data_IF_309698025897
#
_entry.id   IF_309698025897
#
_cell.length_a   1.000
_cell.length_b   1.000
_cell.length_c   1.000
_cell.angle_alpha   90.00
_cell.angle_beta   90.00
_cell.angle_gamma   90.00
#
_symmetry.space_group_name_H-M   'P 1'
#
loop_
_entity.id
_entity.type
_entity.pdbx_description
1 polymer ?
#
# COMPACT_ATOMS: atom_id res chain seq x y z
N UNK A 1 -30.22 14.64 3.62
CA UNK A 1 -29.15 13.50 3.50
C UNK A 1 -28.04 14.01 2.97
N UNK A 2 -27.14 14.70 3.82
CA UNK A 2 -25.60 15.07 3.17
C UNK A 2 -25.00 13.93 2.48
N UNK A 3 -24.76 13.77 1.34
CA UNK A 3 -23.37 11.88 1.12
C UNK A 3 -22.67 13.52 1.33
N UNK A 4 -21.67 12.88 2.10
CA UNK A 4 -20.61 13.33 2.54
C UNK A 4 -19.64 12.16 1.15
N UNK A 5 -18.96 13.01 0.23
CA UNK A 5 -18.26 12.44 -1.12
C UNK A 5 -17.10 12.19 -0.02
N UNK A 6 -16.74 10.54 0.52
CA UNK A 6 -15.44 10.04 0.77
C UNK A 6 -14.86 9.93 -0.24
N UNK A 7 -13.48 11.05 -0.06
CA UNK A 7 -12.52 11.22 -1.26
C UNK A 7 -12.14 9.66 -1.41
N UNK A 8 -12.41 8.62 -2.41
CA UNK A 8 -11.81 7.65 -2.57
C UNK A 8 -10.11 7.38 -2.81
N UNK A 9 -9.51 6.29 -1.99
CA UNK A 9 -8.52 6.57 -2.52
C UNK A 9 -7.53 6.32 -3.61
N UNK A 10 -6.44 6.65 -3.97
CA UNK A 10 -6.23 6.00 -5.43
C UNK A 10 -6.07 4.77 -5.65
N UNK A 11 -5.52 3.98 -4.48
CA UNK A 11 -5.47 2.44 -4.41
C UNK A 11 -6.65 1.77 -4.96
N UNK A 12 -7.86 2.27 -4.26
CA UNK A 12 -8.84 1.92 -4.18
C UNK A 12 -9.44 1.97 -5.94
N UNK A 13 -9.62 3.45 -6.05
CA UNK A 13 -9.94 4.07 -7.38
C UNK A 13 -9.16 3.68 -8.29
N UNK A 14 -8.68 3.14 -8.67
CA UNK A 14 -7.47 2.83 -9.67
C UNK A 14 -6.97 1.18 -9.88
N UNK A 15 -7.60 0.68 -8.66
CA UNK A 15 -7.40 -0.80 -8.68
C UNK A 15 -7.68 -1.57 -10.08
N UNK A 16 -7.06 -2.29 -10.68
CA UNK A 16 -6.87 -3.24 -11.79
C UNK A 16 -8.27 -4.00 -12.16
N UNK A 17 -8.98 -3.97 -12.78
CA UNK A 17 -10.37 -4.97 -12.83
C UNK A 17 -9.51 -6.23 -13.68
N UNK A 18 -8.40 -6.09 -14.17
CA UNK A 18 -8.28 -7.11 -15.16
C UNK A 18 -6.80 -7.45 -15.19
N UNK A 19 -6.50 -8.69 -15.24
CA UNK A 19 -4.84 -9.25 -14.95
C UNK A 19 -4.12 -8.15 -15.76
N UNK A 20 -4.00 -7.99 -16.96
CA UNK A 20 -3.12 -7.59 -17.89
C UNK A 20 -2.38 -6.27 -17.20
N UNK A 21 -3.78 -5.87 -16.41
CA UNK A 21 -3.93 -4.51 -16.15
C UNK A 21 -2.59 -3.90 -14.59
N UNK A 22 -2.79 -5.22 -14.02
CA UNK A 22 -2.06 -5.26 -12.98
C UNK A 22 -0.39 -5.31 -13.12
N UNK A 23 0.15 -4.51 -12.46
CA UNK A 23 2.00 -3.86 -11.88
C UNK A 23 2.59 -5.27 -11.63
N UNK A 24 2.81 -6.02 -12.38
CA UNK A 24 3.71 -7.52 -12.26
C UNK A 24 4.76 -7.89 -13.03
N UNK A 25 6.11 -8.23 -12.58
CA UNK A 25 7.01 -8.89 -13.54
C UNK A 25 6.17 -10.06 -14.06
N UNK A 26 7.00 -10.23 -15.13
CA UNK A 26 6.67 -10.85 -16.57
C UNK A 26 6.46 -12.19 -16.33
N UNK A 27 7.26 -12.59 -15.38
CA UNK A 27 7.60 -14.17 -14.78
C UNK A 27 6.15 -14.30 -14.04
N UNK A 28 5.39 -13.27 -13.22
CA UNK A 28 4.28 -13.67 -12.22
C UNK A 28 2.90 -13.50 -13.36
N UNK A 29 3.25 -12.80 -13.85
CA UNK A 29 1.98 -12.12 -15.19
C UNK A 29 2.07 -13.48 -15.98
N UNK A 30 3.05 -14.01 -16.32
CA UNK A 30 3.08 -15.50 -17.32
C UNK A 30 2.47 -16.58 -16.34
N UNK A 31 2.63 -16.94 -14.76
CA UNK A 31 2.14 -17.62 -13.91
C UNK A 31 0.41 -17.42 -13.87
N UNK A 32 0.26 -16.10 -13.99
CA UNK A 32 -1.16 -16.09 -13.67
C UNK A 32 -1.82 -16.57 -14.77
N UNK A 33 -1.42 -16.05 -16.31
CA UNK A 33 -2.26 -16.57 -17.53
C UNK A 33 -2.50 -17.57 -17.82
N UNK A 34 -1.58 -18.41 -17.15
CA UNK A 34 -1.21 -19.75 -17.45
C UNK A 34 -2.18 -20.28 -16.53
N UNK A 35 -2.95 -19.54 -15.22
CA UNK A 35 -3.97 -20.34 -14.16
C UNK A 35 -4.95 -19.87 -14.54
N UNK A 36 -4.96 -18.46 -15.33
CA UNK A 36 -6.22 -18.54 -15.97
C UNK A 36 -6.81 -18.85 -17.30
N UNK A 37 -5.71 -19.45 -17.72
CA UNK A 37 -6.09 -20.70 -19.29
C UNK A 37 -6.25 -22.25 -18.83
N UNK A 38 -5.78 -22.34 -17.63
CA UNK A 38 -6.27 -23.88 -16.83
C UNK A 38 -7.81 -23.45 -16.51
N UNK A 39 -8.21 -22.30 -15.84
CA UNK A 39 -9.69 -21.91 -15.58
C UNK A 39 -10.27 -21.95 -16.81
N UNK A 40 -9.87 -21.36 -17.65
CA UNK A 40 -10.93 -21.13 -18.75
C UNK A 40 -11.07 -22.15 -19.67
N UNK A 41 -10.28 -23.18 -19.49
CA UNK A 41 -9.97 -24.89 -20.43
C UNK A 41 -10.48 -26.13 -19.04
N UNK A 42 -10.67 -25.77 -18.04
CA UNK A 42 -11.60 -27.02 -17.62
C UNK A 42 -12.80 -27.34 -17.14
N UNK A 43 -13.13 -27.77 -18.69
CA UNK A 43 -14.68 -28.09 -19.47
C UNK A 43 -15.05 -28.92 -18.25
N UNK A 44 -15.80 -29.13 -17.43
CA UNK A 44 -16.34 -30.02 -16.44
C UNK A 44 -15.38 -31.47 -15.66
N UNK A 45 -14.44 -30.39 -15.75
CA UNK A 45 -13.05 -30.68 -15.07
C UNK A 45 -12.94 -29.99 -13.56
N UNK A 46 -12.46 -30.19 -12.86
CA UNK A 46 -12.68 -29.61 -11.43
C UNK A 46 -11.29 -28.75 -11.48
N UNK A 47 -12.01 -27.14 -10.78
CA UNK A 47 -11.44 -26.11 -10.75
C UNK A 47 -9.89 -26.30 -9.74
N UNK A 48 -8.93 -25.72 -9.80
CA UNK A 48 -7.55 -25.43 -9.17
C UNK A 48 -8.07 -24.63 -8.32
N UNK A 49 -7.78 -24.52 -7.07
CA UNK A 49 -7.61 -23.83 -5.61
C UNK A 49 -6.59 -23.21 -6.02
N UNK A 50 -6.52 -21.60 -5.57
CA UNK A 50 -5.73 -20.63 -6.12
C UNK A 50 -4.85 -20.61 -4.47
N UNK A 51 -3.39 -20.51 -4.44
CA UNK A 51 -2.93 -20.00 -3.46
C UNK A 51 -1.96 -18.77 -4.10
N UNK A 52 -1.96 -17.29 -3.31
CA UNK A 52 -1.25 -16.30 -4.04
C UNK A 52 -0.56 -15.61 -2.84
N UNK A 53 0.51 -15.75 -3.24
CA UNK A 53 1.22 -15.85 -1.54
C UNK A 53 2.62 -15.08 -2.03
N UNK A 54 3.09 -13.93 -0.76
CA UNK A 54 4.38 -13.31 -1.10
C UNK A 54 4.95 -13.15 0.40
N UNK A 55 6.07 -13.04 0.64
CA UNK A 55 6.62 -12.51 2.46
C UNK A 55 5.99 -10.45 2.44
N UNK A 56 6.53 -9.87 1.09
CA UNK A 56 5.66 -8.57 1.42
C UNK A 56 4.38 -8.15 1.36
N UNK A 57 3.96 -7.16 2.09
CA UNK A 57 2.56 -6.72 1.72
C UNK A 57 3.10 -5.80 0.40
N UNK A 58 1.49 -5.45 0.18
CA UNK A 58 1.54 -4.73 -1.46
C UNK A 58 1.93 -5.06 -2.85
N UNK A 59 2.06 -6.26 -2.70
CA UNK A 59 2.66 -6.75 -4.32
C UNK A 59 1.56 -7.19 -5.26
N UNK A 60 0.23 -6.80 -4.64
CA UNK A 60 -0.87 -6.93 -5.51
C UNK A 60 -2.03 -8.17 -5.45
N UNK A 61 -1.58 -9.26 -4.75
CA UNK A 61 -2.49 -10.32 -4.09
C UNK A 61 -4.04 -10.41 -4.31
N UNK A 62 -4.40 -9.76 -3.65
CA UNK A 62 -5.73 -9.30 -3.61
C UNK A 62 -6.34 -8.84 -4.74
N UNK A 63 -5.55 -8.10 -5.31
CA UNK A 63 -5.88 -7.07 -6.32
C UNK A 63 -6.34 -8.04 -7.69
N UNK A 64 -5.03 -9.15 -7.55
CA UNK A 64 -5.06 -10.12 -8.62
C UNK A 64 -5.91 -11.82 -8.31
N UNK A 65 -6.17 -11.41 -7.33
CA UNK A 65 -7.42 -12.35 -6.91
C UNK A 65 -8.87 -11.82 -7.36
N UNK A 66 -8.87 -10.65 -7.31
CA UNK A 66 -9.88 -10.25 -7.54
C UNK A 66 -10.52 -9.57 -9.24
N UNK A 67 -9.12 -9.46 -10.24
CA UNK A 67 -9.32 -9.19 -11.43
C UNK A 67 -9.60 -11.22 -11.64
N UNK A 68 -8.94 -12.06 -11.41
CA UNK A 68 -9.23 -12.99 -12.10
C UNK A 68 -10.82 -13.07 -12.11
N UNK A 69 -11.64 -13.02 -11.03
CA UNK A 69 -13.34 -13.17 -10.89
C UNK A 69 -14.09 -12.58 -11.68
N UNK A 70 -13.23 -11.15 -11.85
CA UNK A 70 -13.70 -10.05 -12.41
C UNK A 70 -13.45 -10.66 -14.10
N UNK A 71 -12.25 -10.87 -14.72
CA UNK A 71 -12.29 -11.46 -16.05
C UNK A 71 -12.89 -12.66 -16.47
N UNK A 72 -12.62 -13.85 -15.43
CA UNK A 72 -13.88 -14.71 -15.64
C UNK A 72 -15.26 -15.04 -15.25
N UNK A 73 -15.63 -13.85 -15.09
CA UNK A 73 -17.27 -13.83 -14.56
C UNK A 73 -17.56 -14.02 -13.42
N UNK A 74 -16.80 -14.36 -12.65
CA UNK A 74 -16.96 -14.68 -11.28
C UNK A 74 -18.06 -13.81 -10.33
N UNK A 75 -18.84 -14.16 -9.52
CA UNK A 75 -19.09 -13.16 -8.50
C UNK A 75 -18.27 -13.48 -6.93
N UNK A 76 -17.59 -12.84 -6.63
CA UNK A 76 -16.69 -13.12 -5.97
C UNK A 76 -17.13 -12.35 -4.29
N UNK A 77 -17.03 -13.47 -3.32
CA UNK A 77 -17.00 -13.15 -1.86
C UNK A 77 -15.55 -13.05 -1.05
N UNK A 78 -15.53 -12.08 -0.16
CA UNK A 78 -13.94 -12.01 0.56
C UNK A 78 -14.19 -12.08 1.58
N UNK A 79 -13.59 -12.78 2.03
CA UNK A 79 -13.61 -13.59 3.63
C UNK A 79 -11.99 -13.10 3.79
N UNK A 80 -12.03 -11.91 5.00
CA UNK A 80 -10.69 -11.49 5.70
C UNK A 80 -10.23 -12.76 6.67
N UNK A 81 -8.97 -13.39 7.01
CA UNK A 81 -8.40 -14.48 7.48
C UNK A 81 -7.93 -13.79 8.77
N UNK A 82 -8.09 -12.25 8.76
CA UNK A 82 -7.36 -11.50 10.34
C UNK A 82 -8.79 -11.03 10.93
N UNK A 83 -10.02 -11.24 10.48
CA UNK A 83 -11.05 -10.39 11.25
C UNK A 83 -11.61 -11.93 12.46
N UNK A 84 -11.77 -11.28 13.38
CA UNK A 84 -11.96 -11.97 14.54
C UNK A 84 -12.76 -13.32 14.67
N UNK A 85 -12.24 -13.91 15.81
CA UNK A 85 -12.88 -15.17 16.23
C UNK A 85 -14.19 -15.92 15.84
N UNK A 86 -14.87 -15.47 14.93
CA UNK A 86 -16.32 -16.23 14.00
C UNK A 86 -16.20 -16.89 12.73
N UNK A 87 -14.77 -16.65 12.70
CA UNK A 87 -13.93 -17.13 11.10
C UNK A 87 -14.80 -18.71 10.73
N UNK A 88 -14.91 -19.57 12.05
CA UNK A 88 -15.77 -20.63 11.40
C UNK A 88 -17.00 -20.52 11.38
N UNK A 89 -17.83 -19.92 12.10
CA UNK A 89 -19.06 -19.73 11.78
C UNK A 89 -19.22 -19.30 10.57
N UNK A 90 -18.57 -18.00 9.81
CA UNK A 90 -18.90 -17.51 9.29
C UNK A 90 -18.51 -18.69 7.90
N UNK A 91 -17.68 -19.37 7.72
CA UNK A 91 -17.43 -20.94 7.11
C UNK A 91 -18.30 -21.59 7.22
N UNK A 92 -19.28 -21.82 8.35
CA UNK A 92 -20.03 -22.64 8.06
C UNK A 92 -21.37 -22.15 7.85
N UNK A 93 -21.76 -20.91 7.77
CA UNK A 93 -23.19 -20.34 7.54
C UNK A 93 -22.72 -20.09 5.77
N UNK A 94 -22.16 -18.41 6.41
CA UNK A 94 -21.96 -17.24 5.11
C UNK A 94 -21.43 -17.83 3.52
N UNK A 95 -20.39 -18.78 3.74
CA UNK A 95 -19.51 -19.07 2.80
C UNK A 95 -20.52 -20.41 2.23
N UNK A 96 -20.79 -21.47 3.37
CA UNK A 96 -22.13 -22.38 2.76
C UNK A 96 -23.03 -22.11 2.22
N UNK A 97 -24.31 -21.18 2.61
CA UNK A 97 -25.32 -20.44 1.96
C UNK A 97 -24.84 -19.74 0.32
N UNK A 98 -23.78 -18.92 0.88
CA UNK A 98 -23.19 -18.20 -0.82
C UNK A 98 -22.58 -19.53 -1.89
N UNK A 99 -22.08 -20.57 -1.36
CA UNK A 99 -21.76 -21.67 -2.52
C UNK A 99 -22.88 -22.55 -2.75
N UNK A 100 -23.97 -22.81 -2.04
CA UNK A 100 -25.16 -23.84 -2.07
C UNK A 100 -26.43 -22.36 -2.43
N UNK A 101 -26.30 -21.25 -2.64
CA UNK A 101 -27.62 -20.40 -2.99
C UNK A 101 -27.98 -20.90 -4.71
N UNK A 102 -28.93 -21.32 -4.75
CA UNK A 102 -29.91 -21.40 -6.34
C UNK A 102 -29.79 -20.06 -7.46
N UNK A 103 -29.60 -20.50 -8.23
CA UNK A 103 -29.72 -19.81 -9.35
C UNK A 103 -31.17 -19.21 -9.59
N UNK A 104 -31.70 -18.06 -9.66
CA UNK A 104 -32.94 -17.44 -9.35
C UNK A 104 -33.53 -17.55 -11.29
N UNK A 105 -33.03 -17.79 -11.74
CA UNK A 105 -32.63 -17.80 -13.67
C UNK A 105 -32.61 -18.94 -14.21
N UNK A 106 -32.26 -19.36 -13.63
CA UNK A 106 -31.84 -21.06 -14.56
C UNK A 106 -30.02 -21.24 -14.85
N UNK A 107 -29.19 -20.24 -14.33
CA UNK A 107 -28.40 -19.89 -15.03
C UNK A 107 -27.08 -20.64 -14.06
N UNK A 108 -25.57 -20.93 -14.53
CA UNK A 108 -24.79 -21.47 -14.06
C UNK A 108 -23.74 -20.39 -13.92
N UNK A 109 -24.62 -19.53 -12.47
CA UNK A 109 -23.93 -18.35 -11.69
C UNK A 109 -22.02 -18.94 -10.91
N UNK A 110 -21.33 -18.30 -11.71
CA UNK A 110 -19.84 -18.80 -11.58
C UNK A 110 -19.53 -18.05 -10.11
N UNK A 111 -19.22 -18.48 -8.92
CA UNK A 111 -19.00 -18.31 -7.68
C UNK A 111 -17.45 -18.55 -7.38
N UNK A 112 -16.67 -17.31 -6.63
CA UNK A 112 -15.17 -17.60 -5.78
C UNK A 112 -15.95 -16.87 -4.49
N UNK A 113 -15.26 -17.32 -4.05
CA UNK A 113 -14.34 -16.99 -2.45
C UNK A 113 -12.68 -16.84 -2.07
N UNK A 114 -12.78 -15.64 -2.08
CA UNK A 114 -11.37 -14.92 -1.98
C UNK A 114 -11.21 -15.29 -0.16
N UNK A 115 -10.38 -15.88 0.53
CA UNK A 115 -9.89 -16.01 1.71
C UNK A 115 -8.55 -15.19 1.70
N UNK A 116 -8.79 -13.79 1.77
CA UNK A 116 -7.76 -12.84 2.10
C UNK A 116 -6.87 -12.93 3.03
N UNK A 117 -5.59 -12.88 3.60
CA UNK A 117 -4.55 -12.96 4.45
C UNK A 117 -4.80 -14.36 5.66
N UNK A 118 -5.31 -15.69 4.44
CA UNK A 118 -5.35 -16.48 4.50
C UNK A 118 -4.52 -17.82 6.13
N UNK A 119 -3.74 -16.92 6.05
CA UNK A 119 -2.11 -17.31 6.87
C UNK A 119 -2.29 -16.90 8.42
N UNK A 120 -3.54 -16.00 8.69
CA UNK A 120 -3.76 -15.38 10.41
C UNK A 120 -5.06 -16.15 10.28
N UNK A 121 -5.23 -17.38 9.69
CA UNK A 121 -6.68 -18.58 9.94
C UNK A 121 -5.91 -19.14 11.14
N UNK A 122 -6.31 -20.27 12.22
CA UNK A 122 -6.22 -20.82 13.09
C UNK A 122 -6.39 -22.26 11.79
N UNK A 123 -5.25 -22.96 12.09
CA UNK A 123 -4.57 -24.22 11.73
C UNK A 123 -5.86 -25.33 11.87
N UNK A 124 -5.96 -25.37 12.87
CA UNK A 124 -6.71 -26.59 13.35
C UNK A 124 -8.31 -26.84 13.24
N UNK A 125 -8.71 -25.27 13.51
CA UNK A 125 -9.90 -25.32 13.36
C UNK A 125 -10.30 -24.46 11.53
N UNK A 126 -10.22 -23.63 11.82
CA UNK A 126 -10.80 -22.52 10.42
C UNK A 126 -10.17 -23.36 9.33
N UNK A 127 -8.63 -23.29 8.93
CA UNK A 127 -8.11 -24.14 8.28
C UNK A 127 -8.84 -25.48 7.60
N UNK A 128 -8.33 -26.36 8.74
CA UNK A 128 -9.27 -27.66 8.67
C UNK A 128 -10.31 -27.60 8.15
N UNK A 129 -11.12 -27.00 8.74
CA UNK A 129 -12.90 -26.85 8.05
C UNK A 129 -12.69 -26.13 6.56
N UNK A 130 -11.98 -25.29 6.45
CA UNK A 130 -11.80 -25.19 4.71
C UNK A 130 -11.35 -25.65 3.87
N UNK A 131 -10.36 -26.85 4.47
CA UNK A 131 -9.84 -28.15 3.66
C UNK A 131 -11.29 -28.96 3.00
N UNK A 132 -12.03 -29.45 4.64
CA UNK A 132 -12.81 -30.18 4.09
C UNK A 132 -14.59 -29.47 3.00
N UNK A 133 -14.05 -27.90 3.14
CA UNK A 133 -15.00 -27.55 2.24
C UNK A 133 -14.96 -26.74 0.62
N UNK A 134 -13.19 -26.82 0.70
CA UNK A 134 -12.93 -27.42 -0.73
C UNK A 134 -12.97 -28.52 -1.68
N UNK A 135 -13.04 -29.45 -0.10
CA UNK A 135 -13.19 -30.99 -1.02
C UNK A 135 -14.84 -31.26 -1.28
N UNK A 136 -15.82 -30.57 -0.14
CA UNK A 136 -16.98 -31.04 -1.08
C UNK A 136 -17.73 -29.94 -1.99
N UNK A 137 -16.77 -29.15 -1.95
CA UNK A 137 -17.38 -28.36 -3.54
C UNK A 137 -16.90 -28.55 -4.65
N UNK A 138 -15.51 -29.50 -4.30
CA UNK A 138 -14.38 -29.50 -5.56
C UNK A 138 -15.32 -30.61 -6.80
N UNK A 139 -15.85 -30.99 -6.84
CA UNK A 139 -17.40 -31.70 -8.25
C UNK A 139 -18.33 -30.23 -8.42
N UNK A 140 -17.97 -29.21 -7.96
CA UNK A 140 -18.74 -27.75 -8.69
C UNK A 140 -17.99 -26.90 -9.50
N UNK A 141 -18.24 -27.41 -10.53
CA UNK A 141 -17.38 -26.87 -11.62
C UNK A 141 -17.45 -25.03 -11.62
N UNK A 142 -18.15 -24.50 -11.02
CA UNK A 142 -18.69 -23.00 -10.98
C UNK A 142 -18.13 -22.57 -9.36
N UNK A 143 -17.54 -23.34 -8.93
CA UNK A 143 -17.07 -22.51 -7.60
C UNK A 143 -15.21 -22.23 -7.41
N UNK A 144 -14.57 -21.10 -7.55
CA UNK A 144 -13.39 -21.35 -7.31
C UNK A 144 -12.77 -20.61 -5.75
N UNK A 145 -11.94 -21.37 -5.20
CA UNK A 145 -11.28 -20.91 -4.19
C UNK A 145 -9.98 -19.79 -4.42
N UNK A 146 -9.81 -19.12 -4.40
CA UNK A 146 -8.46 -18.56 -3.72
C UNK A 146 -8.29 -17.77 -2.28
N UNK A 147 -7.08 -18.43 -2.05
CA UNK A 147 -6.30 -18.08 -1.22
C UNK A 147 -5.65 -16.73 -1.33
N UNK A 148 -5.05 -15.85 -0.46
CA UNK A 148 -3.57 -14.63 -0.36
C UNK A 148 -3.17 -15.14 0.81
N UNK A 149 -2.13 -14.88 1.04
CA UNK A 149 -1.12 -15.11 2.19
C UNK A 149 -0.19 -14.53 2.34
N UNK A 150 0.79 -14.35 3.44
CA UNK A 150 2.19 -13.59 3.62
C UNK A 150 3.41 -15.13 3.49
N UNK A 151 2.61 -15.46 4.36
CA UNK A 151 3.33 -16.90 4.83
C UNK A 151 2.83 -18.05 4.91
N UNK A 152 3.38 -18.59 3.73
CA UNK A 152 2.33 -19.99 3.06
C UNK A 152 2.80 -21.24 3.93
N UNK A 153 4.00 -20.99 5.19
CA UNK A 153 4.50 -22.18 6.20
C UNK A 153 3.33 -21.67 7.08
N UNK A 154 2.47 -20.99 7.05
CA UNK A 154 1.10 -21.05 7.71
C UNK A 154 0.01 -21.29 7.39
N UNK A 155 -0.31 -22.11 5.98
CA UNK A 155 -1.37 -22.99 5.57
C UNK A 155 -0.93 -24.28 5.92
N UNK A 156 -2.25 -24.85 6.33
CA UNK A 156 -1.94 -26.57 6.14
C UNK A 156 -1.57 -26.79 5.18
N UNK A 157 -0.61 -27.97 5.05
CA UNK A 157 0.34 -28.33 4.09
C UNK A 157 -0.96 -29.34 3.03
N UNK A 158 -2.45 -29.66 3.15
CA UNK A 158 -3.64 -30.17 2.83
C UNK A 158 -4.16 -29.07 1.60
N UNK A 159 -3.98 -27.88 2.25
CA UNK A 159 -4.28 -26.83 1.06
C UNK A 159 -3.70 -27.02 0.48
N UNK A 160 -2.14 -26.48 0.73
CA UNK A 160 -1.54 -26.39 -0.24
C UNK A 160 -1.19 -27.39 -1.60
N UNK A 161 -1.24 -28.41 -0.99
CA UNK A 161 -1.23 -29.97 -2.06
C UNK A 161 -2.15 -29.61 -3.23
N UNK A 162 -3.28 -29.36 -3.12
CA UNK A 162 -4.80 -29.58 -3.66
C UNK A 162 -4.99 -27.97 -4.14
N UNK A 163 -4.11 -26.62 -4.38
CA UNK A 163 -3.96 -25.57 -4.77
C UNK A 163 -2.76 -25.67 -5.72
N UNK A 164 -3.26 -24.75 -6.80
CA UNK A 164 -2.16 -23.59 -7.63
C UNK A 164 -1.34 -22.76 -7.23
N UNK A 165 -0.18 -22.80 -6.77
CA UNK A 165 0.74 -21.89 -5.72
C UNK A 165 1.49 -20.70 -6.85
N UNK A 166 1.04 -19.83 -6.81
CA UNK A 166 1.59 -18.75 -7.36
C UNK A 166 2.33 -17.85 -6.31
N UNK A 167 3.76 -17.46 -6.57
CA UNK A 167 4.46 -16.50 -5.74
C UNK A 167 4.75 -15.28 -6.64
N UNK A 168 4.34 -14.27 -6.02
CA UNK A 168 4.19 -13.24 -6.11
C UNK A 168 5.69 -12.15 -5.35
N UNK A 169 6.53 -12.87 -4.85
CA UNK A 169 8.08 -12.94 -4.50
C UNK A 169 8.51 -11.68 -5.28
N UNK A 170 8.54 -10.80 -5.34
CA UNK A 170 8.76 -9.72 -6.35
C UNK A 170 10.72 -9.83 -6.07
N UNK A 171 11.87 -9.95 -6.79
CA UNK A 171 13.13 -10.08 -7.03
C UNK A 171 13.66 -8.85 -7.20
N UNK A 172 14.72 -8.64 -6.61
CA UNK A 172 15.69 -7.69 -6.78
C UNK A 172 15.78 -7.01 -8.18
N UNK A 173 16.39 -8.19 -8.89
CA UNK A 173 16.29 -8.32 -10.80
C UNK A 173 15.17 -7.54 -10.99
N UNK A 174 13.95 -7.79 -10.51
CA UNK A 174 12.57 -6.98 -11.39
C UNK A 174 12.25 -5.94 -11.13
N UNK A 175 13.17 -5.35 -10.42
CA UNK A 175 12.95 -4.15 -9.33
C UNK A 175 12.78 -3.14 -10.70
N UNK A 176 14.05 -3.31 -12.07
CA UNK A 176 14.12 -1.89 -12.83
C UNK A 176 12.61 -2.60 -13.95
N UNK A 177 11.96 -3.41 -14.33
CA UNK A 177 11.03 -3.83 -15.12
C UNK A 177 9.77 -3.14 -13.91
N UNK A 178 9.35 -3.43 -13.03
CA UNK A 178 8.42 -3.20 -12.11
C UNK A 178 8.45 -1.55 -11.93
N UNK A 179 9.69 -0.77 -12.39
CA UNK A 179 9.70 0.62 -12.28
C UNK A 179 9.47 0.93 -13.52
N UNK A 180 9.25 0.51 -14.58
CA UNK A 180 8.95 0.95 -15.96
C UNK A 180 7.65 0.91 -15.82
N UNK A 181 6.99 -0.21 -15.26
CA UNK A 181 5.55 -0.66 -15.50
C UNK A 181 5.02 0.74 -14.47
N UNK A 182 5.32 1.00 -13.21
CA UNK A 182 4.65 1.52 -12.04
C UNK A 182 4.64 2.98 -12.28
N UNK A 183 5.47 3.71 -12.87
CA UNK A 183 5.65 4.79 -14.00
C UNK A 183 4.60 5.57 -15.06
N UNK A 184 4.67 4.38 -15.56
CA UNK A 184 3.61 4.20 -16.71
C UNK A 184 2.08 4.59 -16.29
N UNK A 185 2.37 3.60 -15.23
CA UNK A 185 0.64 3.52 -14.51
C UNK A 185 0.78 5.17 -13.95
N UNK A 186 1.64 5.48 -13.27
CA UNK A 186 1.42 6.74 -12.35
C UNK A 186 1.06 7.66 -13.03
N UNK A 187 1.43 7.95 -14.42
CA UNK A 187 1.60 8.89 -15.26
C UNK A 187 -0.01 8.95 -15.66
N UNK A 188 -0.29 7.60 -16.06
CA UNK A 188 -2.12 7.39 -16.46
C UNK A 188 -3.26 8.05 -15.42
N UNK A 189 -2.49 7.88 -14.15
CA UNK A 189 -3.49 7.83 -13.09
C UNK A 189 -3.11 9.95 -12.89
N UNK A 190 -1.92 10.49 -13.07
CA UNK A 190 -1.99 11.60 -13.25
C UNK A 190 -3.16 12.49 -14.15
N UNK A 191 -2.83 11.93 -15.35
CA UNK A 191 -3.48 12.52 -16.61
C UNK A 191 -5.25 12.32 -16.15
N UNK A 192 -5.48 11.32 -15.28
CA UNK A 192 -6.66 11.44 -15.22
C UNK A 192 -7.41 11.69 -13.90
N UNK A 193 -6.42 12.41 -12.95
CA UNK A 193 -6.59 13.03 -11.34
C UNK A 193 -6.63 14.45 -12.05
N UNK A 194 -5.75 14.91 -13.40
CA UNK A 194 -5.25 16.47 -14.07
C UNK A 194 -4.97 17.07 -12.58
N UNK A 195 -3.16 15.94 -13.01
CA UNK A 195 -2.43 16.76 -11.59
C UNK A 195 -1.63 17.60 -12.58
N UNK A 196 -1.52 18.86 -11.43
CA UNK A 196 -0.86 20.10 -12.49
C UNK A 196 1.10 19.74 -12.42
N UNK A 197 1.52 20.33 -13.39
CA UNK A 197 3.40 20.04 -13.20
C UNK A 197 3.37 18.28 -13.44
N UNK A 198 3.07 17.47 -13.67
CA UNK A 198 2.95 15.95 -14.29
C UNK A 198 4.65 16.00 -14.51
N UNK A 199 5.58 16.01 -14.96
CA UNK A 199 7.01 16.30 -15.39
C UNK A 199 7.76 16.36 -13.97
N UNK A 200 7.14 16.89 -13.08
CA UNK A 200 8.31 17.38 -11.89
C UNK A 200 7.96 15.81 -11.06
N UNK A 201 6.12 15.69 -11.08
CA UNK A 201 5.61 14.27 -10.26
C UNK A 201 6.13 13.12 -10.94
N UNK A 202 6.43 13.13 -12.12
CA UNK A 202 7.04 11.96 -12.82
C UNK A 202 8.51 11.91 -12.68
N UNK A 203 9.29 12.77 -12.53
CA UNK A 203 10.62 12.95 -12.04
C UNK A 203 10.81 12.31 -10.59
N UNK A 204 9.82 13.17 -9.73
CA UNK A 204 9.43 12.55 -8.42
C UNK A 204 9.56 11.28 -8.28
N UNK A 205 8.36 10.42 -9.09
CA UNK A 205 8.06 8.72 -8.83
C UNK A 205 9.41 8.15 -9.07
N UNK A 206 9.78 8.16 -10.23
CA UNK A 206 11.37 7.52 -10.58
C UNK A 206 12.62 7.89 -9.43
N UNK A 207 12.56 8.82 -9.50
CA UNK A 207 13.48 8.67 -8.15
C UNK A 207 13.16 8.11 -6.87
N UNK A 208 12.15 7.91 -6.84
CA UNK A 208 11.75 7.51 -5.12
C UNK A 208 11.22 5.84 -5.51
N UNK A 209 10.54 5.67 -6.66
CA UNK A 209 9.68 4.09 -6.42
C UNK A 209 10.59 3.01 -6.04
N UNK A 210 11.83 3.04 -6.52
CA UNK A 210 12.78 1.82 -5.95
C UNK A 210 13.12 1.77 -3.83
N UNK A 211 12.78 2.68 -3.39
CA UNK A 211 12.81 3.10 -2.08
C UNK A 211 11.56 2.10 -1.62
N UNK A 212 10.72 2.08 -1.72
CA UNK A 212 8.89 1.53 -1.28
C UNK A 212 8.66 0.20 -1.65
N UNK A 213 9.54 -0.53 -2.98
CA UNK A 213 9.46 -1.58 -3.80
C UNK A 213 10.07 -2.60 -2.72
N UNK A 214 8.97 -3.40 -2.47
CA UNK A 214 8.15 -4.06 -3.39
C UNK A 214 6.48 -3.66 -3.05
N UNK A 215 6.31 -2.96 -2.10
CA UNK A 215 4.75 -2.55 -1.43
C UNK A 215 4.79 -1.01 -2.19
N UNK A 216 3.56 -0.97 -3.61
CA UNK A 216 3.56 -0.52 -4.54
C UNK A 216 2.57 0.40 -3.81
N UNK A 217 1.73 -0.78 -3.00
CA UNK A 217 0.47 0.18 -2.25
C UNK A 217 0.91 1.28 -1.20
N UNK A 218 1.93 0.66 -0.53
CA UNK A 218 2.42 2.51 0.22
C UNK A 218 2.83 3.59 -0.51
N UNK A 219 3.40 3.21 -1.93
CA UNK A 219 4.25 4.33 -2.16
C UNK A 219 2.98 5.05 -3.17
N UNK A 220 1.51 4.33 -4.10
CA UNK A 220 0.60 5.32 -4.10
C UNK A 220 -0.13 6.44 -3.35
N UNK A 221 -0.31 5.38 -1.66
CA UNK A 221 -0.93 6.17 -0.95
C UNK A 221 0.08 7.39 -0.78
N UNK A 222 1.65 7.40 -0.31
CA UNK A 222 2.43 8.62 -0.50
C UNK A 222 2.36 9.48 -0.96
N UNK A 223 2.37 9.37 -2.47
CA UNK A 223 2.31 10.12 -3.57
C UNK A 223 0.58 10.82 -3.67
N UNK A 224 -0.43 10.19 -3.44
CA UNK A 224 -1.52 10.74 -3.45
C UNK A 224 -1.74 12.01 -2.22
N UNK A 225 -1.22 11.67 -1.14
CA UNK A 225 -0.83 12.35 0.31
C UNK A 225 -0.07 13.87 -0.09
N UNK A 226 1.08 13.62 -1.00
CA UNK A 226 1.79 14.61 -1.39
C UNK A 226 1.56 15.76 -2.02
N UNK A 227 1.07 15.37 -3.23
CA UNK A 227 -0.23 16.00 -4.07
C UNK A 227 -1.05 16.55 -3.60
N UNK A 228 -1.93 16.12 -2.91
CA UNK A 228 -2.90 16.55 -2.40
C UNK A 228 -2.60 17.54 -1.19
N UNK A 229 -1.31 17.28 -0.55
CA UNK A 229 -0.95 18.37 0.70
C UNK A 229 -0.54 19.86 -0.58
N UNK A 230 0.14 19.49 -1.54
CA UNK A 230 0.34 20.82 -2.21
C UNK A 230 -0.68 21.33 -2.94
N UNK A 231 -1.75 21.14 -3.47
CA UNK A 231 -2.76 21.32 -3.85
C UNK A 231 -3.63 22.31 -2.45
N UNK A 232 -3.76 21.58 -1.39
CA UNK A 232 -4.00 22.47 0.11
C UNK A 232 -3.07 23.86 0.24
N UNK A 233 -1.94 23.88 -0.05
CA UNK A 233 -0.86 24.87 0.08
C UNK A 233 -1.51 25.77 -0.96
N UNK A 234 -1.77 25.46 -2.40
CA UNK A 234 -1.88 26.51 -3.10
C UNK A 234 -3.12 27.28 -3.08
N UNK A 235 -4.47 26.15 -2.83
CA UNK A 235 -5.89 27.08 -2.69
C UNK A 235 -5.60 28.19 -1.25
N UNK A 236 -4.42 27.77 -0.65
CA UNK A 236 -4.82 28.89 0.75
C UNK A 236 -3.67 29.82 0.37
N UNK A 237 -3.07 29.92 -0.70
CA UNK A 237 -2.31 31.24 -1.36
C UNK A 237 -3.95 31.73 -2.30
N UNK A 238 -4.61 30.87 -2.80
CA UNK A 238 -5.67 31.85 -3.46
C UNK A 238 -6.93 32.40 -2.94
N UNK A 239 -7.13 31.70 -1.73
CA UNK A 239 -8.15 32.31 -1.17
C UNK A 239 -7.78 33.94 0.04
N UNK A 240 -6.76 34.38 -0.26
CA UNK A 240 -6.34 35.80 0.08
C UNK A 240 -6.73 35.66 1.85
N UNK A 241 -6.91 34.81 2.86
CA UNK A 241 -6.81 35.10 3.86
C UNK A 241 -5.30 34.07 4.70
N UNK A 242 -4.63 35.20 4.75
CA UNK A 242 -3.67 35.06 5.53
C UNK A 242 -2.74 33.83 5.85
N UNK A 243 -1.70 33.40 4.94
CA UNK A 243 -0.55 32.05 5.42
C UNK A 243 0.45 32.40 4.80
N UNK A 244 0.83 34.02 4.53
CA UNK A 244 2.17 34.15 4.66
C UNK A 244 3.38 33.85 5.63
N UNK A 245 2.28 33.37 7.03
CA UNK A 245 3.04 32.96 8.00
C UNK A 245 4.07 32.14 8.57
N UNK A 246 3.19 30.81 7.36
CA UNK A 246 4.42 29.04 7.06
C UNK A 246 5.64 29.90 5.98
N UNK A 247 5.37 29.97 5.10
CA UNK A 247 6.41 30.36 4.23
C UNK A 247 7.83 31.72 4.71
N UNK A 248 6.90 32.52 5.33
CA UNK A 248 7.67 33.59 6.33
C UNK A 248 8.52 32.62 7.60
N UNK A 249 7.90 31.67 7.86
CA UNK A 249 8.19 30.76 9.38
C UNK A 249 9.66 30.26 9.24
N UNK A 250 9.39 29.88 7.52
CA UNK A 250 10.29 28.55 6.93
C UNK A 250 11.42 29.29 6.37
N UNK A 251 11.41 30.42 6.06
CA UNK A 251 12.56 31.08 5.49
C UNK A 251 13.24 31.73 6.33
N UNK A 252 12.64 32.64 7.72
CA UNK A 252 12.86 33.05 9.01
C UNK A 252 13.65 31.78 9.67
N UNK A 253 13.42 30.49 9.79
CA UNK A 253 13.69 29.36 10.09
C UNK A 253 15.12 29.04 9.44
N UNK A 254 15.39 29.20 8.46
CA UNK A 254 16.65 29.13 7.35
C UNK A 254 17.57 29.96 7.70
N UNK A 255 16.83 31.18 7.85
CA UNK A 255 17.87 32.57 8.08
C UNK A 255 18.64 32.44 9.55
N UNK A 256 17.82 31.68 10.58
CA UNK A 256 17.93 31.96 12.14
C UNK A 256 19.14 30.78 12.26
N UNK A 257 19.05 29.36 11.50
CA UNK A 257 20.15 28.73 11.60
C UNK A 257 20.88 28.82 10.75
N UNK A 258 21.18 29.49 9.49
CA UNK A 258 22.39 29.84 8.74
C UNK A 258 23.33 30.85 9.61
N UNK A 259 22.50 31.90 10.51
CA UNK A 259 23.11 32.36 11.50
C UNK A 259 23.79 32.15 12.71
N UNK A 260 23.30 30.48 12.97
CA UNK A 260 23.59 29.94 14.02
C UNK A 260 23.02 30.29 15.58
N UNK A 261 21.80 30.94 15.28
CA UNK A 261 20.76 31.64 16.67
C UNK A 261 19.95 30.70 17.04
N UNK A 262 20.20 29.06 17.66
CA UNK A 262 19.79 28.13 17.78
C UNK A 262 18.23 28.59 18.82
N UNK A 263 18.74 29.10 19.17
CA UNK A 263 17.47 29.39 20.72
C UNK A 263 16.04 30.81 19.82
N UNK A 264 16.63 31.53 19.13
CA UNK A 264 15.37 31.89 18.20
C UNK A 264 14.19 31.08 17.21
N UNK A 265 15.63 29.97 16.77
CA UNK A 265 14.70 29.05 15.95
C UNK A 265 14.30 27.91 16.57
N UNK A 266 14.53 27.26 18.32
CA UNK A 266 13.37 27.03 19.06
C UNK A 266 12.02 27.43 19.65
N UNK A 267 12.24 29.06 19.66
CA UNK A 267 11.16 29.72 19.77
C UNK A 267 9.90 29.43 18.74
N UNK A 268 10.82 29.72 17.54
CA UNK A 268 9.84 29.91 15.93
C UNK A 268 9.37 28.70 16.11
N UNK A 269 9.82 27.42 15.81
CA UNK A 269 9.10 26.22 16.12
C UNK A 269 8.14 26.01 16.68
N UNK A 270 8.04 26.23 18.37
CA UNK A 270 7.12 26.33 19.31
C UNK A 270 6.01 27.18 19.22
N UNK A 271 5.91 28.34 18.68
CA UNK A 271 5.33 29.29 18.14
C UNK A 271 4.78 29.37 16.99
N UNK A 272 5.26 28.82 16.26
CA UNK A 272 4.39 29.00 14.54
C UNK A 272 4.32 27.85 14.09
N UNK A 273 5.48 27.20 14.31
CA UNK A 273 5.56 25.68 13.51
C UNK A 273 5.32 24.92 14.29
N UNK A 274 4.71 24.56 15.57
CA UNK A 274 4.06 23.92 16.66
C UNK A 274 2.94 22.74 15.52
N UNK A 275 2.77 22.56 14.61
CA UNK A 275 1.90 22.14 14.04
C UNK A 275 1.92 21.01 12.93
N UNK A 276 3.74 21.71 12.30
CA UNK A 276 4.19 21.21 11.13
C UNK A 276 4.46 20.18 11.44
N UNK A 277 4.41 18.78 10.76
CA UNK A 277 4.70 17.32 11.02
C UNK A 277 6.68 17.05 10.77
N UNK A 278 6.73 16.48 11.55
CA UNK A 278 8.13 15.97 11.78
C UNK A 278 8.70 15.80 10.78
N UNK A 279 8.38 14.73 9.40
CA UNK A 279 8.95 14.83 8.27
C UNK A 279 9.06 15.86 7.56
N UNK A 280 8.21 16.85 7.63
CA UNK A 280 8.34 18.37 6.98
C UNK A 280 9.06 19.15 7.68
N UNK A 281 9.60 18.74 8.56
CA UNK A 281 10.63 19.98 9.19
C UNK A 281 12.24 19.01 9.04
N UNK A 282 11.89 17.64 9.44
CA UNK A 282 13.38 17.20 8.49
C UNK A 282 13.54 17.64 7.73
N UNK A 283 13.02 17.25 6.39
CA UNK A 283 13.35 17.45 5.06
C UNK A 283 13.98 19.14 5.38
N UNK A 284 13.55 20.14 5.71
CA UNK A 284 14.07 21.68 5.94
C UNK A 284 15.36 21.48 6.46
N UNK A 285 15.58 20.72 7.61
CA UNK A 285 16.67 20.93 8.16
C UNK A 285 17.95 20.18 7.37
N UNK A 286 16.90 19.16 6.44
CA UNK A 286 18.56 18.06 5.74
C UNK A 286 18.72 18.96 4.98
N UNK A 287 17.87 19.61 4.29
CA UNK A 287 18.56 20.92 3.50
C UNK A 287 19.38 21.81 3.75
N UNK A 288 19.05 22.42 4.91
CA UNK A 288 19.89 23.68 5.48
C UNK A 288 21.00 22.88 5.94
N UNK A 289 21.00 21.36 6.58
CA UNK A 289 22.55 20.85 6.95
C UNK A 289 23.13 20.44 6.11
N UNK A 290 22.89 20.31 4.04
CA UNK A 290 23.30 20.17 3.06
C UNK A 290 23.80 21.54 2.74
N UNK A 291 23.13 23.11 2.94
CA UNK A 291 23.66 23.81 2.64
C UNK A 291 24.92 24.73 3.17
N UNK A 292 24.75 23.70 4.15
CA UNK A 292 26.12 24.43 5.43
C UNK A 292 27.38 23.45 5.56
N UNK A 293 26.92 22.20 4.35
CA UNK A 293 28.10 21.30 4.52
C UNK A 293 27.96 19.99 5.95
N UNK A 294 27.05 20.15 6.32
CA UNK A 294 27.47 19.76 7.71
C UNK A 294 26.15 18.40 7.43
N UNK A 295 27.01 17.34 7.38
CA UNK A 295 26.21 16.07 7.04
C UNK A 295 26.69 14.70 8.03
N UNK A 296 27.45 15.35 8.96
CA UNK A 296 26.71 14.82 10.42
C UNK A 296 25.90 14.83 11.12
N UNK A 297 25.12 15.73 10.47
CA UNK A 297 23.86 16.43 11.12
C UNK A 297 22.39 15.55 10.75
N UNK A 298 23.02 14.82 9.38
CA UNK A 298 21.33 14.38 8.74
C UNK A 298 21.41 13.14 9.11
N UNK A 299 22.28 12.46 9.91
CA UNK A 299 22.24 10.69 10.82
C UNK A 299 21.31 11.26 11.85
N UNK A 300 21.55 12.24 12.64
CA UNK A 300 20.92 12.70 13.64
C UNK A 300 19.48 13.21 13.42
N UNK A 301 19.01 14.00 12.34
CA UNK A 301 17.96 13.85 12.05
C UNK A 301 17.34 12.94 11.53
N UNK A 302 17.99 12.09 10.64
CA UNK A 302 17.12 10.80 10.57
C UNK A 302 16.74 9.74 11.70
N UNK A 303 17.68 10.09 12.98
CA UNK A 303 17.46 9.15 14.31
C UNK A 303 16.09 9.66 15.14
N UNK A 304 16.08 11.32 14.28
CA UNK A 304 14.72 11.94 15.92
C UNK A 304 13.40 11.42 14.52
N UNK A 305 13.08 11.43 13.09
CA UNK A 305 12.54 10.64 12.58
C UNK A 305 12.13 9.37 13.27
N UNK A 306 13.29 8.23 12.98
CA UNK A 306 12.90 7.04 13.45
C UNK A 306 12.55 6.69 14.94
N UNK A 307 12.75 7.56 15.77
CA UNK A 307 11.72 7.78 16.98
C UNK A 307 10.81 8.87 17.23
N UNK A 308 10.45 9.15 16.26
CA UNK A 308 8.60 9.62 16.26
C UNK A 308 7.56 8.77 16.95
N UNK A 309 7.51 7.78 16.86
CA UNK A 309 6.46 6.59 17.54
C UNK A 309 6.51 6.38 18.71
N UNK A 310 8.25 6.26 19.19
CA UNK A 310 8.70 6.30 20.58
C UNK A 310 8.68 6.93 21.39
N UNK A 311 8.41 8.35 21.15
CA UNK A 311 8.29 9.59 22.49
C UNK A 311 7.24 10.02 22.35
N UNK A 312 6.38 10.02 23.38
CA UNK A 312 5.47 10.68 23.85
C UNK A 312 5.51 12.33 23.40
N UNK A 313 6.21 13.23 23.46
CA UNK A 313 6.35 14.52 23.33
C UNK A 313 7.04 14.54 21.96
N UNK A 314 6.48 15.21 20.68
CA UNK A 314 6.51 15.56 19.55
C UNK A 314 7.81 16.59 19.77
N UNK A 315 6.87 17.63 20.47
CA UNK A 315 8.11 19.06 20.71
C UNK A 315 9.23 18.40 21.05
N UNK A 316 9.48 17.58 21.71
CA UNK A 316 11.08 17.50 22.14
C UNK A 316 11.90 17.01 21.12
N UNK A 317 11.66 15.78 19.98
CA UNK A 317 11.82 15.70 18.82
C UNK A 317 12.64 17.00 18.23
N UNK A 318 11.51 17.55 17.79
CA UNK A 318 11.67 18.69 16.83
C UNK A 318 13.08 20.18 17.59
N UNK A 319 13.16 19.62 18.94
CA UNK A 319 13.78 20.91 19.67
C UNK A 319 15.70 19.83 19.43
N UNK A 320 15.12 18.54 19.16
CA UNK A 320 16.35 17.44 19.01
C UNK A 320 17.08 17.88 17.75
N UNK A 321 16.34 18.03 16.96
CA UNK A 321 16.63 18.47 15.29
C UNK A 321 17.01 19.54 15.02
N UNK A 322 16.98 20.71 15.48
CA UNK A 322 17.83 21.97 16.26
C UNK A 322 18.91 21.93 17.06
N UNK A 323 19.20 21.11 17.70
CA UNK A 323 20.02 20.89 18.60
C UNK A 323 20.77 20.13 18.08
N UNK A 324 20.89 19.23 17.05
CA UNK A 324 21.62 18.50 16.44
C UNK A 324 22.61 19.81 15.59
N UNK A 325 22.75 20.63 15.05
CA UNK A 325 23.34 21.82 14.60
C UNK A 325 23.96 22.57 15.59
N UNK A 326 24.18 22.70 16.61
CA UNK A 326 24.56 23.00 18.04
C UNK A 326 26.21 22.37 18.10
N UNK A 327 26.03 20.80 17.89
CA UNK A 327 27.56 20.13 18.34
C UNK A 327 28.57 19.65 17.48
N UNK A 328 28.99 20.62 17.08
CA UNK A 328 30.02 21.26 16.46
C UNK A 328 31.24 22.33 15.74
N UNK A 329 31.26 23.04 16.75
CA UNK A 329 32.41 24.08 17.48
C UNK A 329 33.18 23.41 18.46
N UNK A 330 33.89 22.81 17.68
CA UNK A 330 35.26 22.11 18.76
C UNK A 330 35.94 20.72 18.08
N UNK A 331 36.82 20.77 16.82
CA UNK A 331 38.78 21.29 17.47
C UNK A 331 39.32 21.64 16.22
N UNK A 332 39.81 22.39 16.09
CA UNK A 332 40.81 22.46 15.72
C UNK A 332 42.20 21.78 15.56
#
# INVERSE_FOLDING_TARGET
MTSTNKQQTWVEKYRPSKVKDIILPSRIMENLENALNNIKNSNNEQLPNLILHSQSAGTGKTTSALAICNELGYEALIINGSSDGRLIDTLRTTVTDYCLRPDLFGGNTKRAVIFDEADMMPKDTVQSALRNMTEQFSDRNNILFIMTCNNINNIIHPLISRSTVIDFTIHTSEYEEITQLFTNRMKYIFEEEKVENIENCMNYVTDHVANYLPDMRSFINHIQFWITSAKEYEKQETDGTDNSSSSVAVNQLVKLMNDGDLKNAIKLIRTEMRNMPIGNLANIFVDIALDLNRHDVILKIADCVMNEYRVSNIDTLKIAMVSAFSTSKGKK
#
